data_IF_344238216422
#
_entry.id   IF_344238216422
#
_cell.length_a   1.000
_cell.length_b   1.000
_cell.length_c   1.000
_cell.angle_alpha   90.00
_cell.angle_beta   90.00
_cell.angle_gamma   90.00
#
_symmetry.space_group_name_H-M   'P 1'
#
loop_
_entity.id
_entity.type
_entity.pdbx_description
1 polymer ?
#
# COMPACT_ATOMS: atom_id res chain seq x y z
N UNK A 1 15.65 -38.57 -2.38
CA UNK A 1 14.64 -38.19 -1.43
C UNK A 1 13.28 -37.80 -2.69
N UNK A 2 11.97 -38.43 -2.17
CA UNK A 2 11.14 -38.17 -3.45
C UNK A 2 10.14 -37.54 -2.42
N UNK A 3 9.60 -36.34 -2.96
CA UNK A 3 9.09 -35.37 -2.59
C UNK A 3 7.07 -35.32 -2.33
N UNK A 4 6.67 -35.59 -1.28
CA UNK A 4 5.90 -35.79 -1.24
C UNK A 4 4.84 -34.88 -1.26
N UNK A 5 4.23 -34.91 -2.31
CA UNK A 5 3.03 -33.39 -3.00
C UNK A 5 1.94 -33.53 -2.35
N UNK A 6 1.41 -33.97 -1.93
CA UNK A 6 0.29 -34.00 -1.10
C UNK A 6 0.30 -33.40 0.22
N UNK A 7 1.81 -33.78 0.97
CA UNK A 7 2.04 -33.58 2.39
C UNK A 7 2.49 -32.08 2.45
N UNK A 8 3.38 -31.78 0.88
CA UNK A 8 3.50 -30.38 0.77
C UNK A 8 2.51 -29.46 0.54
N UNK A 9 1.31 -29.76 -0.51
CA UNK A 9 -0.01 -28.81 -0.53
C UNK A 9 -0.58 -29.08 0.24
N UNK A 10 -1.41 -29.85 1.43
CA UNK A 10 -1.98 -29.89 2.66
C UNK A 10 -1.14 -28.91 3.37
N UNK A 11 0.20 -29.05 3.70
CA UNK A 11 0.90 -27.78 4.93
C UNK A 11 0.75 -26.25 4.39
N UNK A 12 0.86 -26.48 2.77
CA UNK A 12 1.23 -24.93 2.21
C UNK A 12 -0.68 -24.38 2.36
N UNK A 13 -1.77 -25.53 1.63
CA UNK A 13 -3.12 -24.87 2.37
C UNK A 13 -3.65 -24.86 3.38
N UNK A 14 -3.13 -25.24 4.40
CA UNK A 14 -3.27 -25.06 5.96
C UNK A 14 -2.72 -23.78 6.16
N UNK A 15 -0.99 -23.53 5.96
CA UNK A 15 -0.75 -22.40 6.39
C UNK A 15 -1.80 -21.00 5.97
N UNK A 16 -2.06 -20.99 4.80
CA UNK A 16 -2.67 -19.86 4.47
C UNK A 16 -4.05 -19.87 4.76
N UNK A 17 -4.69 -21.05 4.90
CA UNK A 17 -6.47 -20.99 5.76
C UNK A 17 -6.56 -20.30 6.85
N UNK A 18 -5.31 -20.80 7.91
CA UNK A 18 -5.11 -20.22 9.22
C UNK A 18 -4.66 -19.01 9.37
N UNK A 19 -3.87 -18.18 8.04
CA UNK A 19 -3.32 -17.28 8.17
C UNK A 19 -4.55 -16.07 8.72
N UNK A 20 -3.99 -15.11 9.99
CA UNK A 20 -4.62 -14.44 10.78
C UNK A 20 -4.03 -12.75 10.17
N UNK A 21 -4.36 -12.52 9.34
CA UNK A 21 -3.72 -11.00 8.74
C UNK A 21 -4.41 -9.65 9.34
N UNK A 22 -3.50 -9.38 10.09
CA UNK A 22 -4.24 -8.18 11.23
C UNK A 22 -3.47 -6.99 10.45
N UNK A 23 -4.03 -6.05 10.40
CA UNK A 23 -3.80 -4.38 9.64
C UNK A 23 -3.10 -3.91 11.24
N UNK A 24 -2.09 -3.95 11.76
CA UNK A 24 -1.38 -3.14 13.14
C UNK A 24 -0.96 -1.77 12.74
N UNK A 25 -0.68 -0.83 11.70
CA UNK A 25 -0.54 0.56 11.38
C UNK A 25 -0.05 0.90 10.38
N UNK A 26 0.54 2.25 10.75
CA UNK A 26 1.31 2.76 9.34
C UNK A 26 2.36 2.77 9.54
N UNK A 27 3.25 2.95 8.42
CA UNK A 27 5.17 3.32 9.16
C UNK A 27 5.40 4.09 7.52
N UNK A 28 6.75 4.65 7.69
CA UNK A 28 7.19 5.25 6.32
C UNK A 28 8.05 3.67 6.06
N UNK A 29 7.98 3.47 4.79
CA UNK A 29 8.70 2.52 3.74
C UNK A 29 10.19 2.19 4.01
N UNK A 30 10.91 3.25 4.29
CA UNK A 30 12.33 3.19 4.40
C UNK A 30 12.79 2.48 5.78
N UNK A 31 11.96 2.36 6.94
CA UNK A 31 11.62 2.24 8.33
C UNK A 31 11.13 1.10 8.87
N UNK A 32 10.46 0.43 7.81
CA UNK A 32 9.39 -0.99 7.84
C UNK A 32 9.72 -1.93 7.22
N UNK A 33 10.02 -1.47 5.70
CA UNK A 33 9.89 -2.61 4.89
C UNK A 33 11.39 -3.28 4.45
N UNK A 34 11.69 -4.48 4.50
CA UNK A 34 12.96 -5.29 4.60
C UNK A 34 13.51 -5.16 3.61
N UNK A 35 14.90 -4.98 3.50
CA UNK A 35 16.45 -3.99 2.90
C UNK A 35 16.01 -2.92 1.67
N UNK A 36 14.55 -2.04 2.29
CA UNK A 36 14.36 -0.92 1.76
C UNK A 36 15.64 0.18 1.75
N UNK A 37 15.65 0.83 0.72
CA UNK A 37 16.91 1.69 1.00
C UNK A 37 16.60 2.91 0.44
N UNK A 38 17.08 4.25 0.63
CA UNK A 38 16.83 5.43 -0.18
C UNK A 38 16.90 5.95 -2.12
N UNK A 39 17.51 4.98 -2.68
CA UNK A 39 17.89 4.91 -3.49
C UNK A 39 17.25 3.37 -4.48
N UNK A 40 16.66 2.84 -3.45
CA UNK A 40 15.54 1.44 -4.15
C UNK A 40 14.16 2.23 -4.30
N UNK A 41 13.28 1.79 -5.64
CA UNK A 41 12.28 2.01 -6.15
C UNK A 41 11.45 0.54 -6.28
N UNK A 42 10.46 0.25 -4.96
CA UNK A 42 9.74 -1.02 -5.65
C UNK A 42 8.69 -1.12 -6.65
N UNK A 43 8.41 -1.66 -7.68
CA UNK A 43 7.37 -1.77 -8.27
C UNK A 43 6.61 -3.29 -8.48
N UNK A 44 5.48 -3.13 -8.86
CA UNK A 44 4.74 -4.45 -9.16
C UNK A 44 5.22 -5.09 -10.06
N UNK A 45 4.82 -6.50 -10.16
CA UNK A 45 4.96 -7.37 -11.59
C UNK A 45 6.30 -8.37 -10.91
N UNK A 46 6.79 -9.18 -11.48
CA UNK A 46 8.34 -9.72 -11.78
C UNK A 46 9.84 -8.23 -11.96
N UNK A 47 10.80 -9.24 -11.91
CA UNK A 47 11.86 -8.23 -12.43
C UNK A 47 11.75 -7.67 -13.34
N UNK A 48 11.95 -6.75 -14.02
CA UNK A 48 12.05 -5.59 -15.39
C UNK A 48 12.95 -4.93 -15.36
N UNK A 49 13.81 -4.67 -16.29
CA UNK A 49 14.38 -3.28 -16.40
C UNK A 49 13.89 -2.06 -17.06
N UNK A 50 14.82 -0.93 -16.29
CA UNK A 50 14.06 0.34 -17.05
C UNK A 50 13.39 0.72 -18.74
N UNK A 51 14.11 -0.13 -19.51
CA UNK A 51 14.28 -0.10 -21.09
C UNK A 51 12.80 -0.94 -21.57
N UNK A 52 12.73 -2.07 -20.47
CA UNK A 52 11.18 -2.92 -20.92
C UNK A 52 10.30 -2.40 -19.96
N UNK A 53 10.15 -1.25 -18.98
CA UNK A 53 9.23 -0.70 -18.22
C UNK A 53 8.35 0.35 -18.82
N UNK A 54 7.07 0.10 -18.59
CA UNK A 54 5.89 0.26 -19.83
C UNK A 54 5.78 2.21 -19.48
N UNK A 55 4.91 2.62 -20.00
CA UNK A 55 4.64 4.30 -19.93
C UNK A 55 4.25 4.51 -18.41
N UNK A 56 2.86 3.78 -18.06
CA UNK A 56 2.60 4.26 -17.07
C UNK A 56 3.60 4.09 -15.84
N UNK A 57 4.13 2.38 -15.92
CA UNK A 57 5.27 2.84 -14.81
C UNK A 57 6.69 3.25 -14.65
N UNK A 58 6.82 3.75 -16.09
CA UNK A 58 8.00 5.08 -15.93
C UNK A 58 7.30 5.81 -14.89
N UNK A 59 6.02 6.86 -15.87
CA UNK A 59 5.75 7.85 -14.92
C UNK A 59 5.75 7.92 -13.44
N UNK A 60 5.17 6.66 -12.98
CA UNK A 60 5.15 6.11 -11.61
C UNK A 60 6.46 6.63 -11.01
N UNK A 61 7.48 5.99 -11.56
CA UNK A 61 8.83 5.72 -11.31
C UNK A 61 9.11 7.53 -10.66
N UNK A 62 9.37 8.34 -12.20
CA UNK A 62 9.42 9.80 -12.54
C UNK A 62 8.60 10.51 -11.28
N UNK A 63 7.31 10.25 -10.84
CA UNK A 63 6.69 10.91 -9.88
C UNK A 63 7.28 10.35 -8.74
N UNK A 64 7.72 9.20 -8.33
CA UNK A 64 7.95 8.72 -6.79
C UNK A 64 9.46 9.54 -6.89
N UNK A 65 10.58 10.08 -8.16
CA UNK A 65 11.67 10.68 -7.80
C UNK A 65 11.63 11.80 -7.50
N UNK A 66 10.47 12.55 -7.97
CA UNK A 66 10.19 13.95 -8.02
C UNK A 66 9.50 14.25 -6.55
N UNK A 67 8.75 12.96 -5.74
CA UNK A 67 8.34 13.03 -4.27
C UNK A 67 9.14 13.25 -3.03
N UNK A 68 10.25 11.99 -3.46
CA UNK A 68 11.69 12.10 -2.51
C UNK A 68 12.52 13.27 -3.22
N UNK A 69 12.35 14.06 -3.62
CA UNK A 69 13.00 16.04 -3.84
C UNK A 69 14.24 15.26 -4.53
N UNK A 70 14.27 14.04 -5.36
CA UNK A 70 16.08 13.48 -6.09
C UNK A 70 15.31 14.36 -7.12
N UNK A 71 14.52 14.39 -7.52
CA UNK A 71 15.00 15.33 -9.29
C UNK A 71 13.64 16.29 -9.55
N UNK A 72 14.02 17.71 -9.96
CA UNK A 72 13.08 18.56 -10.24
C UNK A 72 11.88 18.16 -10.70
N UNK A 73 12.24 17.54 -12.10
CA UNK A 73 11.23 17.25 -13.22
C UNK A 73 11.65 16.02 -13.87
N UNK A 74 10.74 15.73 -15.10
CA UNK A 74 10.74 14.49 -15.60
C UNK A 74 12.17 13.74 -16.29
N UNK A 75 12.89 15.38 -16.86
CA UNK A 75 13.99 15.14 -17.83
C UNK A 75 15.29 14.61 -16.37
N UNK A 76 14.95 15.67 -15.33
CA UNK A 76 16.19 14.74 -14.70
C UNK A 76 15.49 13.58 -13.55
N UNK A 77 14.79 13.00 -14.04
CA UNK A 77 13.49 11.96 -13.00
C UNK A 77 14.19 10.57 -14.08
N UNK A 78 14.21 10.73 -15.52
CA UNK A 78 14.47 9.65 -16.54
C UNK A 78 16.49 9.72 -16.10
N UNK A 79 16.88 10.83 -16.08
CA UNK A 79 18.61 10.73 -16.38
C UNK A 79 18.89 9.85 -14.95
N UNK A 80 18.60 10.07 -13.88
CA UNK A 80 18.60 9.53 -12.27
C UNK A 80 18.15 7.60 -12.78
N UNK A 81 16.72 7.76 -13.20
CA UNK A 81 16.61 6.50 -13.51
C UNK A 81 17.40 5.75 -14.21
N UNK A 82 18.01 6.26 -15.30
CA UNK A 82 18.76 5.64 -16.47
C UNK A 82 20.59 5.23 -15.98
N UNK A 83 20.74 6.17 -15.01
CA UNK A 83 22.43 6.20 -14.28
C UNK A 83 23.07 5.66 -13.81
N UNK A 84 22.42 4.69 -13.12
CA UNK A 84 22.70 3.68 -12.34
C UNK A 84 22.60 3.57 -10.95
N UNK A 85 22.13 4.85 -10.29
CA UNK A 85 22.04 5.38 -8.94
C UNK A 85 20.91 4.66 -8.21
N UNK A 86 20.14 5.05 -8.97
CA UNK A 86 18.41 4.08 -8.51
C UNK A 86 18.16 2.70 -9.39
N UNK A 87 17.98 1.87 -7.96
CA UNK A 87 17.72 0.56 -8.26
C UNK A 87 16.40 0.24 -7.85
N UNK A 88 15.79 -0.77 -8.88
CA UNK A 88 14.64 -1.19 -9.03
C UNK A 88 14.20 -2.61 -8.59
N UNK A 89 12.99 -2.50 -7.87
CA UNK A 89 13.07 -4.26 -7.52
C UNK A 89 11.73 -4.80 -7.32
N UNK A 90 11.09 -5.90 -7.81
CA UNK A 90 9.52 -6.02 -7.30
C UNK A 90 9.12 -5.92 -5.60
N UNK A 91 7.97 -5.33 -5.41
CA UNK A 91 7.43 -5.45 -4.01
C UNK A 91 7.67 -6.68 -3.48
N UNK A 92 7.24 -7.89 -4.19
CA UNK A 92 7.13 -9.40 -3.45
C UNK A 92 8.38 -9.62 -3.20
N UNK A 93 9.64 -9.25 -3.68
CA UNK A 93 10.74 -9.57 -3.25
C UNK A 93 11.16 -9.03 -1.42
N UNK A 94 10.49 -8.13 -1.37
CA UNK A 94 10.18 -7.63 -0.12
C UNK A 94 9.79 -7.30 1.15
N UNK A 95 8.47 -8.63 0.48
CA UNK A 95 7.52 -8.80 1.89
C UNK A 95 5.98 -7.86 1.56
N UNK A 96 6.36 -6.77 0.30
CA UNK A 96 5.61 -5.82 -0.47
C UNK A 96 4.67 -6.46 -1.44
N UNK A 97 3.80 -5.26 -1.38
CA UNK A 97 2.52 -5.53 -2.77
C UNK A 97 2.31 -4.27 -3.33
N UNK A 98 1.83 -4.00 -4.16
CA UNK A 98 1.41 -2.43 -4.96
C UNK A 98 0.40 -2.59 -5.92
N UNK A 99 -0.51 -1.60 -6.26
CA UNK A 99 -1.75 -1.41 -7.19
C UNK A 99 -1.32 -1.08 -8.47
N UNK A 100 -1.54 -1.83 -9.80
CA UNK A 100 -1.22 -1.56 -10.48
C UNK A 100 0.36 -0.75 -11.25
N UNK A 101 0.72 0.16 -10.99
CA UNK A 101 2.48 0.83 -11.03
C UNK A 101 3.58 -0.26 -10.15
N UNK A 102 2.65 0.11 -8.41
CA UNK A 102 2.79 -0.05 -7.75
C UNK A 102 3.97 0.62 -7.00
N UNK A 103 4.16 1.23 -7.43
CA UNK A 103 5.80 2.46 -7.13
C UNK A 103 5.35 2.61 -5.70
N UNK A 104 6.85 2.16 -5.03
CA UNK A 104 6.72 2.35 -3.38
C UNK A 104 8.34 2.80 -4.02
N UNK A 105 8.39 4.40 -2.66
CA UNK A 105 9.59 5.02 -2.59
C UNK A 105 10.22 4.98 -1.07
N UNK A 106 11.18 4.96 -0.49
CA UNK A 106 11.40 4.79 1.20
C UNK A 106 10.54 5.98 1.78
N UNK A 107 9.86 7.24 1.77
CA UNK A 107 9.89 7.86 2.11
C UNK A 107 8.52 7.92 2.07
N UNK A 108 7.37 7.10 1.25
CA UNK A 108 6.25 6.21 1.11
C UNK A 108 5.51 6.09 2.38
N UNK A 109 4.77 6.33 3.18
CA UNK A 109 3.67 5.62 4.28
C UNK A 109 2.97 4.33 3.48
N UNK A 110 3.18 3.15 4.04
CA UNK A 110 3.13 1.76 3.55
C UNK A 110 1.82 1.35 5.21
N UNK A 111 1.03 0.48 4.95
CA UNK A 111 0.16 -0.15 5.88
C UNK A 111 1.20 -1.18 6.01
N UNK A 112 0.62 -1.80 7.23
CA UNK A 112 1.97 -2.98 7.88
C UNK A 112 0.22 -4.04 8.34
N UNK A 113 0.73 -5.05 7.54
CA UNK A 113 -0.50 -5.97 8.10
C UNK A 113 0.58 -7.26 8.53
N UNK A 114 0.34 -7.93 9.79
CA UNK A 114 1.17 -9.21 10.31
C UNK A 114 0.02 -10.25 10.24
N UNK A 115 0.59 -10.84 9.90
CA UNK A 115 -0.28 -12.68 10.44
C UNK A 115 0.78 -13.42 11.72
N UNK A 116 -0.67 -12.91 12.40
CA UNK A 116 -0.48 -13.23 13.91
C UNK A 116 -0.23 -14.94 13.84
N UNK A 117 -0.84 -15.64 13.38
CA UNK A 117 -0.72 -17.12 13.35
C UNK A 117 0.90 -17.68 12.71
N UNK A 118 1.54 -16.80 12.19
CA UNK A 118 2.75 -17.66 11.47
C UNK A 118 4.06 -16.42 11.62
N UNK A 119 3.71 -15.09 12.07
CA UNK A 119 4.63 -14.42 12.33
C UNK A 119 4.93 -13.58 11.65
N UNK A 120 4.82 -13.77 9.92
CA UNK A 120 5.62 -12.55 9.10
C UNK A 120 4.59 -11.45 8.60
N UNK A 121 4.97 -10.52 7.72
CA UNK A 121 4.49 -9.53 7.36
C UNK A 121 4.50 -8.54 6.41
N UNK A 122 3.45 -7.92 5.85
CA UNK A 122 3.38 -7.98 4.74
C UNK A 122 2.97 -6.26 4.69
N UNK A 123 3.16 -5.70 3.36
CA UNK A 123 3.22 -3.96 3.43
C UNK A 123 2.62 -3.86 2.25
N UNK A 124 1.88 -2.68 2.02
CA UNK A 124 1.30 -2.01 1.22
C UNK A 124 1.12 0.02 0.82
N UNK A 125 1.62 0.41 0.01
CA UNK A 125 1.58 2.01 0.17
C UNK A 125 -0.08 2.26 0.22
N UNK A 126 -0.38 3.46 0.31
CA UNK A 126 -1.23 4.01 0.41
C UNK A 126 -2.50 4.16 -1.16
N UNK A 127 -3.85 4.29 -1.06
CA UNK A 127 -4.79 4.17 -2.15
C UNK A 127 -4.98 5.75 -2.40
N UNK A 128 -4.66 6.63 -3.38
CA UNK A 128 -4.60 7.51 -3.93
C UNK A 128 -6.18 8.36 -4.03
N UNK A 129 -6.57 7.42 -4.18
CA UNK A 129 -8.13 7.78 -4.39
C UNK A 129 -8.38 7.59 -6.31
N UNK A 130 -9.27 8.38 -6.77
CA UNK A 130 -9.61 8.06 -8.18
C UNK A 130 -8.90 9.49 -9.01
N UNK A 131 -9.14 9.09 -10.47
CA UNK A 131 -8.62 10.63 -11.69
C UNK A 131 -7.12 9.73 -11.57
N UNK A 132 -6.41 11.55 -11.52
CA UNK A 132 -4.81 11.10 -12.08
C UNK A 132 -4.33 10.92 -10.81
N UNK A 133 -3.33 10.05 -10.67
CA UNK A 133 -2.99 9.64 -9.27
C UNK A 133 -1.49 8.71 -9.83
N UNK A 134 -0.75 8.33 -8.95
CA UNK A 134 0.76 7.79 -9.43
C UNK A 134 0.69 6.56 -9.66
N UNK A 135 -0.24 5.58 -9.27
CA UNK A 135 -0.14 4.43 -9.45
C UNK A 135 -0.98 4.13 -11.11
N UNK A 136 -1.24 4.95 -11.68
CA UNK A 136 -1.18 4.97 -12.98
C UNK A 136 -0.74 5.60 -14.16
N UNK A 137 0.69 6.42 -13.36
CA UNK A 137 1.49 7.13 -13.96
C UNK A 137 1.77 8.59 -14.03
N UNK A 138 0.62 9.34 -13.34
CA UNK A 138 0.82 10.46 -13.97
C UNK A 138 1.69 10.85 -11.95
N UNK A 139 2.23 12.20 -12.75
CA UNK A 139 3.02 12.66 -11.49
C UNK A 139 3.05 14.55 -11.44
N UNK A 140 2.20 15.29 -11.91
CA UNK A 140 2.01 16.63 -12.05
C UNK A 140 1.74 16.96 -10.60
N UNK A 141 1.81 18.54 -10.58
CA UNK A 141 1.81 19.31 -8.71
C UNK A 141 0.60 18.26 -8.07
N UNK A 142 -0.71 18.43 -8.59
CA UNK A 142 -1.71 18.16 -8.32
C UNK A 142 -1.77 16.40 -7.40
N UNK A 143 -1.06 15.56 -8.17
CA UNK A 143 -0.71 14.53 -7.97
C UNK A 143 0.32 14.78 -6.85
N UNK A 144 1.25 15.30 -6.74
CA UNK A 144 2.52 15.28 -5.72
C UNK A 144 2.09 16.09 -4.28
N UNK A 145 1.44 17.33 -4.70
CA UNK A 145 0.42 17.54 -3.47
C UNK A 145 -0.77 16.62 -2.77
N UNK A 146 -1.12 15.78 -3.56
CA UNK A 146 -1.95 14.79 -2.68
C UNK A 146 -1.09 13.74 -2.02
N UNK A 147 0.26 13.16 -2.59
CA UNK A 147 1.18 12.37 -2.13
C UNK A 147 1.66 13.05 -1.09
N UNK A 148 2.28 14.34 -0.87
CA UNK A 148 2.94 14.62 0.25
C UNK A 148 1.42 15.08 1.64
N UNK A 149 0.44 15.25 1.27
CA UNK A 149 -1.20 15.25 2.13
C UNK A 149 -0.83 14.08 2.44
N UNK A 150 -1.29 13.01 1.89
CA UNK A 150 -1.36 11.43 2.12
C UNK A 150 -0.34 10.87 3.24
N UNK A 151 1.16 11.73 2.61
CA UNK A 151 2.00 11.54 3.75
C UNK A 151 2.52 11.85 5.38
N UNK A 152 2.47 13.04 4.74
CA UNK A 152 2.62 14.06 6.28
C UNK A 152 1.15 14.31 6.56
N UNK A 153 -0.53 14.21 6.39
CA UNK A 153 -1.39 14.05 7.16
C UNK A 153 -2.02 13.29 7.21
N UNK A 154 -2.22 12.50 6.03
CA UNK A 154 -3.61 11.23 6.48
C UNK A 154 -2.83 10.02 7.18
N UNK A 155 -1.65 9.77 6.77
CA UNK A 155 -1.09 8.40 7.33
C UNK A 155 -0.71 8.55 8.86
N UNK A 156 -0.41 9.94 9.43
CA UNK A 156 -0.40 10.10 10.90
C UNK A 156 -1.52 9.88 11.57
N UNK A 157 -2.66 10.39 11.41
CA UNK A 157 -3.63 10.38 11.46
C UNK A 157 -4.20 9.02 11.62
N UNK A 158 -4.14 7.85 10.74
CA UNK A 158 -4.46 7.08 10.31
C UNK A 158 -3.30 5.91 10.96
N UNK A 159 -2.68 6.37 11.44
CA UNK A 159 -1.65 5.44 12.74
C UNK A 159 -1.84 5.24 14.02
N UNK A 160 -2.27 6.50 14.58
CA UNK A 160 -3.39 6.76 15.86
C UNK A 160 -4.26 6.36 16.02
N UNK A 161 -5.08 6.61 14.77
CA UNK A 161 -6.27 5.81 14.90
C UNK A 161 -6.63 4.30 15.05
N UNK A 162 -5.69 3.75 14.28
CA UNK A 162 -5.48 2.44 14.51
C UNK A 162 -4.91 2.02 15.47
N UNK A 163 -4.02 2.43 16.30
CA UNK A 163 -3.36 2.54 17.54
C UNK A 163 -4.55 2.40 18.38
N UNK A 164 -5.47 3.81 18.45
CA UNK A 164 -6.40 3.69 19.59
C UNK A 164 -7.44 2.82 18.96
N UNK A 165 -8.06 2.67 18.04
CA UNK A 165 -8.91 1.67 17.74
C UNK A 165 -8.91 -0.06 17.65
N UNK A 166 -7.13 -0.31 17.95
CA UNK A 166 -6.85 -1.80 18.40
C UNK A 166 -6.75 -2.00 17.01
N UNK A 167 -6.07 -3.22 16.67
CA UNK A 167 -5.35 -3.58 15.35
C UNK A 167 -6.54 -4.29 14.57
N UNK A 168 -6.80 -4.22 13.31
CA UNK A 168 -7.90 -4.47 12.47
C UNK A 168 -7.26 -5.97 11.83
N UNK A 169 -8.62 -6.77 12.25
CA UNK A 169 -8.61 -7.88 11.60
C UNK A 169 -9.17 -8.11 10.18
N UNK A 170 -8.26 -7.75 8.83
CA UNK A 170 -9.19 -7.76 7.44
C UNK A 170 -9.37 -8.79 7.17
N UNK A 171 -9.20 -10.02 7.62
CA UNK A 171 -10.28 -11.13 7.18
C UNK A 171 -11.19 -11.35 7.22
N UNK A 172 -11.40 -10.83 8.66
CA UNK A 172 -12.95 -10.58 9.05
C UNK A 172 -13.36 -9.52 8.49
N UNK A 173 -12.80 -8.45 7.93
CA UNK A 173 -13.37 -7.12 7.35
C UNK A 173 -14.00 -7.96 5.74
N UNK A 174 -12.92 -8.58 5.29
CA UNK A 174 -13.15 -9.07 3.96
C UNK A 174 -14.39 -10.17 4.10
N UNK A 175 -14.26 -10.95 5.13
CA UNK A 175 -15.52 -11.92 5.29
C UNK A 175 -16.91 -11.32 5.16
N UNK A 176 -17.03 -10.24 5.73
CA UNK A 176 -18.14 -9.23 5.59
C UNK A 176 -18.36 -8.40 4.76
N UNK A 177 -17.24 -7.91 3.77
CA UNK A 177 -17.50 -7.40 2.77
C UNK A 177 -17.88 -8.04 1.58
N UNK A 178 -17.39 -9.59 1.36
CA UNK A 178 -17.89 -10.51 0.44
C UNK A 178 -19.84 -10.69 0.75
N UNK A 179 -20.20 -11.20 1.73
CA UNK A 179 -21.10 -11.13 2.22
C UNK A 179 -22.42 -9.77 1.80
N UNK A 180 -21.67 -8.93 1.72
CA UNK A 180 -21.98 -7.23 1.36
C UNK A 180 -21.84 -7.58 -0.37
N UNK A 181 -21.34 -8.62 -1.58
CA UNK A 181 -21.32 -8.22 -2.31
C UNK A 181 -20.10 -7.40 -3.06
N UNK A 182 -18.97 -7.52 -2.16
CA UNK A 182 -17.71 -7.17 -2.53
C UNK A 182 -16.83 -8.24 -3.15
N UNK A 183 -15.60 -8.03 -3.92
CA UNK A 183 -15.02 -9.18 -4.28
C UNK A 183 -13.38 -9.25 -3.85
N UNK A 184 -13.28 -8.27 -2.98
CA UNK A 184 -12.01 -7.86 -2.67
C UNK A 184 -10.90 -7.53 -3.74
N UNK A 185 -11.30 -7.08 -4.84
CA UNK A 185 -10.01 -6.66 -5.90
C UNK A 185 -10.66 -5.58 -6.89
N UNK A 186 -11.59 -5.66 -7.55
CA UNK A 186 -12.50 -4.95 -8.33
C UNK A 186 -13.84 -3.80 -7.55
N UNK A 187 -14.10 -4.36 -6.63
CA UNK A 187 -15.26 -4.10 -5.77
C UNK A 187 -14.93 -3.98 -4.69
N UNK A 188 -15.15 -3.55 -4.10
CA UNK A 188 -14.48 -3.34 -2.61
C UNK A 188 -15.05 -1.37 -1.80
N UNK A 189 -16.48 -1.46 -2.46
CA UNK A 189 -17.24 -0.87 -2.27
C UNK A 189 -17.33 -0.71 -0.69
N UNK A 190 -18.25 -1.94 -0.07
CA UNK A 190 -18.80 -2.49 1.25
C UNK A 190 -17.23 -2.16 1.97
N UNK A 191 -16.54 -2.95 1.75
CA UNK A 191 -15.17 -3.18 2.61
C UNK A 191 -14.40 -1.62 2.88
N UNK A 192 -14.49 -0.79 1.51
CA UNK A 192 -13.95 0.59 1.81
C UNK A 192 -14.60 1.35 3.00
N UNK A 193 -16.38 0.97 3.10
CA UNK A 193 -17.17 1.94 4.04
C UNK A 193 -17.04 1.23 5.41
N UNK A 194 -17.05 -0.46 5.39
CA UNK A 194 -16.56 -1.01 6.54
C UNK A 194 -15.45 -0.18 7.24
N UNK A 195 -14.01 0.00 6.16
CA UNK A 195 -13.19 0.13 7.16
C UNK A 195 -13.08 1.88 7.65
N UNK A 196 -13.72 2.59 6.47
CA UNK A 196 -13.83 4.52 6.79
C UNK A 196 -14.45 3.91 7.90
N UNK A 197 -15.93 3.28 8.26
CA UNK A 197 -16.59 3.61 9.36
C UNK A 197 -15.64 3.19 11.09
N UNK A 198 -15.18 1.99 11.36
CA UNK A 198 -14.43 1.48 11.79
C UNK A 198 -12.99 2.14 12.44
N UNK A 199 -12.72 2.59 11.75
CA UNK A 199 -11.75 4.03 11.78
C UNK A 199 -12.42 5.70 12.58
N UNK A 200 -13.42 5.51 11.80
CA UNK A 200 -14.20 7.54 11.76
C UNK A 200 -13.77 7.60 13.17
N UNK A 201 -14.39 7.32 14.34
CA UNK A 201 -14.60 7.69 15.84
C UNK A 201 -12.78 7.75 16.31
N UNK A 202 -11.97 7.45 15.84
CA UNK A 202 -10.86 7.58 16.00
C UNK A 202 -9.69 8.55 15.57
N UNK A 203 -10.19 8.47 14.10
CA UNK A 203 -9.31 9.97 13.34
C UNK A 203 -9.90 11.17 13.66
N UNK A 204 -11.86 11.14 14.25
CA UNK A 204 -11.82 12.13 14.78
C UNK A 204 -11.97 12.81 16.29
N UNK A 205 -10.96 12.01 16.58
CA UNK A 205 -9.95 11.71 18.11
C UNK A 205 -8.64 12.08 18.00
N UNK A 206 -8.00 11.64 17.09
CA UNK A 206 -6.38 11.63 16.76
C UNK A 206 -6.32 12.91 15.86
N UNK A 207 -6.99 13.67 14.95
CA UNK A 207 -6.76 14.63 13.83
C UNK A 207 -6.42 15.83 15.09
N UNK A 208 -5.65 16.72 14.39
CA UNK A 208 -5.37 18.02 14.83
C UNK A 208 -6.76 19.43 15.29
N UNK A 209 -7.41 19.02 14.00
CA UNK A 209 -8.67 19.68 13.85
C UNK A 209 -10.25 18.97 13.13
N UNK A 210 -11.40 19.39 13.23
CA UNK A 210 -12.08 18.69 12.98
C UNK A 210 -12.40 19.15 11.53
N UNK A 211 -11.77 19.71 10.68
CA UNK A 211 -11.33 19.76 9.22
C UNK A 211 -10.20 19.11 8.77
N UNK A 212 -9.32 18.95 9.09
CA UNK A 212 -8.48 17.06 8.93
C UNK A 212 -9.01 16.31 9.14
N UNK A 213 -10.09 16.28 10.13
CA UNK A 213 -10.74 14.96 10.68
C UNK A 213 -11.99 14.69 9.39
N UNK A 214 -12.79 15.75 8.49
CA UNK A 214 -13.28 15.34 7.63
C UNK A 214 -12.37 15.36 6.08
N UNK A 215 -11.51 15.88 5.97
CA UNK A 215 -11.08 15.93 4.59
C UNK A 215 -10.47 14.58 4.92
N UNK A 216 -9.92 13.82 5.96
CA UNK A 216 -9.92 12.49 5.69
C UNK A 216 -10.84 11.50 5.28
N UNK A 217 -11.90 11.33 6.57
CA UNK A 217 -13.26 10.76 6.34
C UNK A 217 -13.43 11.03 4.95
N UNK A 218 -14.05 12.04 4.54
CA UNK A 218 -14.36 12.13 3.01
C UNK A 218 -13.33 11.74 1.99
N UNK A 219 -11.74 12.09 2.38
CA UNK A 219 -11.19 10.87 1.16
C UNK A 219 -11.03 9.53 1.14
N UNK A 220 -11.38 8.90 2.33
CA UNK A 220 -11.41 7.70 2.54
C UNK A 220 -13.29 6.97 2.09
N UNK A 221 -13.91 7.77 2.47
CA UNK A 221 -15.64 7.41 1.94
C UNK A 221 -15.40 7.90 0.83
N UNK A 222 -15.14 9.01 0.26
CA UNK A 222 -15.55 8.97 -1.25
C UNK A 222 -14.86 7.53 -2.15
N UNK A 223 -13.84 7.43 -1.94
CA UNK A 223 -12.91 6.10 -2.60
C UNK A 223 -13.10 4.93 -2.18
N UNK A 224 -14.00 4.44 -3.07
CA UNK A 224 -14.31 2.84 -3.26
C UNK A 224 -13.68 1.67 -3.32
N UNK A 225 -12.15 2.03 -2.87
CA UNK A 225 -11.10 1.60 -2.80
C UNK A 225 -9.88 1.46 -1.98
N UNK A 226 -10.43 2.50 -0.89
CA UNK A 226 -9.58 2.84 0.28
C UNK A 226 -9.12 1.20 0.79
N UNK A 227 -10.01 0.50 1.09
CA UNK A 227 -9.16 -0.85 1.79
C UNK A 227 -8.40 -1.66 0.88
N UNK A 228 -8.18 -1.43 -0.19
CA UNK A 228 -7.65 -2.18 -1.36
C UNK A 228 -6.39 -2.61 -1.08
N UNK A 229 -5.61 -1.66 -0.66
CA UNK A 229 -3.97 -1.79 -0.12
C UNK A 229 -3.63 -2.45 0.93
N UNK A 230 -4.67 -1.96 2.12
CA UNK A 230 -4.99 -3.26 3.31
C UNK A 230 -4.79 -4.91 2.60
N UNK A 231 -6.19 -4.71 2.08
CA UNK A 231 -6.65 -6.69 1.17
C UNK A 231 -5.35 -6.83 0.67
N UNK A 232 -5.18 -6.01 -0.44
CA UNK A 232 -3.72 -6.65 -1.02
C UNK A 232 -2.40 -7.42 -0.04
N UNK A 233 -1.90 -6.77 0.79
CA UNK A 233 -1.43 -6.88 1.78
C UNK A 233 -1.35 -7.82 2.71
N UNK A 234 -2.86 -7.93 3.22
CA UNK A 234 -3.27 -9.54 3.72
C UNK A 234 -3.28 -10.61 2.90
N UNK A 235 -3.86 -10.53 1.65
CA UNK A 235 -3.34 -11.88 1.01
C UNK A 235 -2.06 -11.97 1.01
N UNK A 236 -0.90 -11.23 0.96
CA UNK A 236 0.68 -11.50 0.34
C UNK A 236 1.07 -11.92 1.84
N UNK A 237 0.46 -11.41 3.13
CA UNK A 237 0.36 -12.01 4.34
C UNK A 237 0.02 -13.78 4.77
N UNK A 238 -0.78 -14.00 3.97
CA UNK A 238 -1.88 -15.49 4.04
C UNK A 238 -0.60 -16.09 3.17
#
# INVERSE_FOLDING_TARGET
>A
MTIDIDSANTRAVTRMMEARPILTGLGRAGDVIPGMRDNLLLHAGPPIAWPEMSGPLRGAIIGALIFEGKAKDAAEAEALATSGEIEFAPCHHHGAVGPMAGVTSASMQVYIVENETHGNRAFSNLNEGYGKVLRYGAYQEDVQERLRWMNGVMAPVLHDALAASGPMDIRALLAEALHMGDEGHNRNKAGSILFTKNLAPYVAKAAPSSDVAADILKFLGDNALSVLNPVMAACKAM
#
